data_IF_750930291921
#
_entry.id   IF_750930291921
#
_cell.length_a   1.000
_cell.length_b   1.000
_cell.length_c   1.000
_cell.angle_alpha   90.00
_cell.angle_beta   90.00
_cell.angle_gamma   90.00
#
_symmetry.space_group_name_H-M   'P 1'
#
loop_
_entity.id
_entity.type
_entity.pdbx_description
1 polymer ?
#
# COMPACT_ATOMS: atom_id res chain seq x y z
N UNK A 1 2.42 1.88 -4.64
CA UNK A 1 3.83 2.41 -4.52
C UNK A 1 4.26 3.15 -2.97
N UNK A 2 3.10 4.07 -2.53
CA UNK A 2 3.21 4.60 -1.29
C UNK A 2 3.22 3.95 0.10
N UNK A 3 2.55 3.04 -0.02
CA UNK A 3 3.04 2.44 1.59
C UNK A 3 4.09 1.82 1.48
N UNK A 4 4.75 1.53 0.39
CA UNK A 4 5.83 0.43 0.50
C UNK A 4 7.04 1.60 1.30
N UNK A 5 7.25 2.81 0.70
CA UNK A 5 8.00 3.99 0.97
C UNK A 5 7.97 4.41 2.25
N UNK A 6 6.45 3.83 2.46
CA UNK A 6 6.47 4.59 3.84
C UNK A 6 7.03 3.35 4.85
N UNK A 7 6.94 2.31 4.28
CA UNK A 7 7.53 1.21 4.84
C UNK A 7 9.25 0.99 4.93
N UNK A 8 9.98 1.67 3.79
CA UNK A 8 11.27 1.70 3.59
C UNK A 8 11.73 2.13 4.34
N UNK A 9 10.95 3.75 5.35
CA UNK A 9 11.22 4.48 6.08
C UNK A 9 11.43 4.68 7.61
N UNK A 10 10.81 3.28 7.76
CA UNK A 10 10.47 2.77 9.13
C UNK A 10 9.32 2.43 9.74
N UNK A 11 7.90 3.21 8.96
CA UNK A 11 6.63 2.92 9.20
C UNK A 11 6.64 1.58 9.53
N UNK A 12 5.56 1.45 10.68
CA UNK A 12 5.36 0.04 10.89
C UNK A 12 3.84 -0.47 9.94
N UNK A 13 3.19 1.05 9.94
CA UNK A 13 1.56 0.38 8.66
C UNK A 13 1.41 1.99 8.22
N UNK A 14 0.24 1.88 7.46
CA UNK A 14 -0.23 3.01 6.96
C UNK A 14 -1.31 3.46 7.44
N UNK A 15 -2.05 4.20 7.52
CA UNK A 15 -3.48 4.56 7.60
C UNK A 15 -4.70 5.02 6.42
N UNK A 16 -5.33 5.06 6.09
CA UNK A 16 -6.30 5.54 4.93
C UNK A 16 -7.21 6.36 5.46
N UNK A 17 -7.68 7.24 4.64
CA UNK A 17 -8.46 8.31 5.01
C UNK A 17 -9.86 7.89 3.91
N UNK A 18 -9.74 9.04 3.56
CA UNK A 18 -10.70 9.50 2.11
C UNK A 18 -10.66 8.62 1.15
N UNK A 19 -10.01 7.50 0.95
CA UNK A 19 -9.88 6.33 -0.22
C UNK A 19 -10.80 5.10 -0.11
N UNK A 20 -11.26 4.62 1.21
CA UNK A 20 -12.39 3.79 1.47
C UNK A 20 -13.37 4.76 1.17
N UNK A 21 -13.85 5.98 1.83
CA UNK A 21 -15.03 7.13 1.96
C UNK A 21 -15.75 7.43 0.47
N UNK A 22 -14.98 7.58 -0.34
CA UNK A 22 -15.06 7.81 -1.94
C UNK A 22 -15.58 6.41 -2.68
N UNK A 23 -15.03 5.28 -1.85
CA UNK A 23 -15.17 3.77 -2.34
C UNK A 23 -16.65 3.57 -1.82
N UNK A 24 -16.77 4.03 -0.73
CA UNK A 24 -18.41 3.98 -0.25
C UNK A 24 -19.27 4.56 -0.76
N UNK A 25 -19.13 5.75 -0.95
CA UNK A 25 -20.10 6.93 -1.94
C UNK A 25 -20.64 6.26 -2.86
N UNK A 26 -19.16 5.71 -3.93
CA UNK A 26 -19.67 5.06 -5.05
C UNK A 26 -19.82 3.83 -5.15
N UNK A 27 -19.92 2.77 -4.45
CA UNK A 27 -20.63 1.65 -4.69
C UNK A 27 -21.21 0.98 -3.12
N UNK A 28 -20.61 1.79 -2.41
CA UNK A 28 -21.28 1.08 -0.66
C UNK A 28 -20.13 0.09 -0.22
N UNK A 29 -20.63 -0.64 0.58
CA UNK A 29 -19.42 -1.56 1.04
C UNK A 29 -18.86 -2.60 -0.11
N UNK A 30 -19.17 -2.46 -1.41
CA UNK A 30 -18.72 -3.92 -2.04
C UNK A 30 -17.45 -2.62 -3.05
N UNK A 31 -18.22 -1.55 -2.84
CA UNK A 31 -16.42 -0.53 -3.21
C UNK A 31 -15.85 -0.63 -2.06
N UNK A 32 -15.85 -0.49 -0.98
CA UNK A 32 -14.66 -0.52 -0.23
C UNK A 32 -14.34 -1.79 -0.05
N UNK A 33 -14.66 -2.94 0.10
CA UNK A 33 -14.05 -4.04 -0.04
C UNK A 33 -13.16 -4.34 -1.61
N UNK A 34 -13.67 -3.63 -3.15
CA UNK A 34 -12.94 -3.61 -3.87
C UNK A 34 -11.88 -2.74 -4.03
N UNK A 35 -12.11 -1.88 -3.16
CA UNK A 35 -10.99 -0.81 -3.58
C UNK A 35 -9.55 -1.17 -2.72
N UNK A 36 -10.12 -2.01 -0.86
CA UNK A 36 -9.24 -2.68 -0.43
C UNK A 36 -8.50 -3.56 -0.84
N UNK A 37 -9.23 -4.69 -1.93
CA UNK A 37 -8.60 -5.84 -2.66
C UNK A 37 -7.62 -5.04 -3.43
N UNK A 38 -7.95 -4.14 -4.00
CA UNK A 38 -7.09 -3.23 -5.39
C UNK A 38 -5.57 -3.09 -4.31
N UNK A 39 -6.03 -2.38 -3.32
CA UNK A 39 -4.79 -1.54 -2.40
C UNK A 39 -3.98 -2.55 -1.98
N UNK A 40 -4.47 -4.03 -1.53
CA UNK A 40 -3.61 -5.28 -1.00
C UNK A 40 -2.79 -5.99 -2.85
N UNK A 41 -3.27 -5.88 -3.91
CA UNK A 41 -3.25 -6.21 -4.88
C UNK A 41 -1.82 -5.46 -5.36
N UNK A 42 -1.83 -4.28 -5.28
CA UNK A 42 -1.11 -3.43 -5.12
C UNK A 42 0.64 -3.40 -4.74
N UNK A 43 0.08 -3.71 -3.22
CA UNK A 43 1.31 -3.67 -2.29
C UNK A 43 2.00 -5.38 -2.74
N UNK A 44 1.33 -6.43 -2.92
CA UNK A 44 1.60 -7.60 -3.60
C UNK A 44 2.65 -7.48 -4.71
N UNK A 45 1.76 -6.88 -5.67
CA UNK A 45 2.70 -6.57 -6.97
C UNK A 45 3.24 -6.03 -7.06
N UNK A 46 4.11 -4.94 -5.87
CA UNK A 46 5.15 -3.91 -6.17
C UNK A 46 6.34 -4.79 -5.38
N UNK A 47 6.04 -5.21 -3.91
CA UNK A 47 6.82 -6.17 -3.57
C UNK A 47 7.64 -7.20 -4.50
N UNK A 48 6.62 -7.70 -5.17
CA UNK A 48 7.44 -8.89 -6.49
C UNK A 48 8.30 -8.11 -7.57
N UNK A 49 7.78 -6.82 -7.99
CA UNK A 49 8.61 -6.29 -8.58
C UNK A 49 9.89 -5.89 -7.67
N UNK A 50 9.92 -5.60 -6.82
CA UNK A 50 11.20 -4.92 -5.67
C UNK A 50 11.86 -6.28 -5.49
N UNK A 51 11.49 -7.61 -5.79
CA UNK A 51 12.30 -8.99 -5.55
C UNK A 51 12.41 -8.58 -3.56
N UNK A 52 11.07 -8.23 -3.16
CA UNK A 52 11.21 -8.38 -1.93
C UNK A 52 9.55 -9.53 -1.60
N UNK A 53 9.79 -10.47 -0.64
CA UNK A 53 9.35 -11.62 -0.54
C UNK A 53 8.58 -11.46 1.13
N UNK A 54 9.01 -10.41 1.62
CA UNK A 54 8.59 -9.83 3.28
C UNK A 54 8.64 -8.18 3.66
N UNK A 55 7.86 -7.60 4.43
CA UNK A 55 8.34 -6.52 4.81
C UNK A 55 9.33 -6.18 5.14
N UNK A 56 9.56 -7.01 5.68
CA UNK A 56 11.19 -6.86 6.90
C UNK A 56 12.28 -6.74 5.87
N UNK A 57 12.35 -7.19 4.51
CA UNK A 57 13.26 -6.74 3.44
C UNK A 57 13.26 -5.19 3.14
N UNK A 58 12.22 -4.61 3.71
CA UNK A 58 12.20 -3.27 2.91
C UNK A 58 13.17 -2.24 4.07
N UNK A 59 13.71 -1.38 3.12
CA UNK A 59 14.62 -0.78 3.82
C UNK A 59 14.82 0.96 2.97
N UNK A 60 15.45 1.80 3.71
CA UNK A 60 16.04 2.91 3.38
C UNK A 60 16.75 2.91 2.03
N UNK A 61 17.56 1.86 1.35
CA UNK A 61 18.10 1.44 0.70
C UNK A 61 16.74 1.58 -0.88
N UNK A 62 15.75 1.24 -0.27
CA UNK A 62 14.51 1.03 -1.74
C UNK A 62 14.29 2.78 -2.45
N UNK A 63 14.56 3.69 -1.02
CA UNK A 63 14.32 4.99 -1.61
C UNK A 63 15.65 5.91 -2.18
N UNK A 64 15.34 6.70 -2.90
CA UNK A 64 16.39 7.64 -3.05
C UNK A 64 15.59 9.12 -2.85
N UNK A 65 16.58 9.35 -2.15
CA UNK A 65 16.12 10.83 -1.61
C UNK A 65 16.62 12.04 -2.72
N UNK A 66 15.23 12.90 -2.84
CA UNK A 66 16.01 14.22 -3.86
C UNK A 66 15.92 15.51 -3.57
#
# INVERSE_FOLDING_TARGET
THILKALSVGAKCCSIGRYYLYALAAAGQAGVERALNQLAVEVERDMKLMGATKVDQLSRSNIRFR
#
